data_IF_286249495105
#
_entry.id   IF_286249495105
#
_cell.length_a   1.000
_cell.length_b   1.000
_cell.length_c   1.000
_cell.angle_alpha   90.00
_cell.angle_beta   90.00
_cell.angle_gamma   90.00
#
_symmetry.space_group_name_H-M   'P 1'
#
loop_
_entity.id
_entity.type
_entity.pdbx_description
1 polymer ?
#
# COMPACT_ATOMS: atom_id res chain seq x y z
N UNK A 1 -7.13 -11.71 17.32
CA UNK A 1 -7.88 -12.90 18.17
C UNK A 1 -9.44 -12.48 17.43
N UNK A 2 -10.14 -13.71 17.31
CA UNK A 2 -11.71 -13.69 17.24
C UNK A 2 -12.44 -14.00 18.35
N UNK A 3 -13.36 -13.23 19.13
CA UNK A 3 -14.54 -13.93 19.45
C UNK A 3 -15.94 -13.86 18.98
N UNK A 4 -16.07 -15.21 19.10
CA UNK A 4 -17.62 -15.48 18.49
C UNK A 4 -18.80 -15.81 19.59
N UNK A 5 -19.99 -14.79 19.78
CA UNK A 5 -21.06 -15.23 20.58
C UNK A 5 -21.09 -16.91 20.25
N UNK A 6 -21.68 -17.60 21.78
CA UNK A 6 -22.40 -18.50 21.12
C UNK A 6 -23.87 -18.91 21.24
N UNK A 7 -24.36 -17.19 21.39
CA UNK A 7 -25.96 -17.32 21.01
C UNK A 7 -26.12 -17.00 19.47
N UNK A 8 -24.54 -16.50 18.62
CA UNK A 8 -24.77 -16.47 17.21
C UNK A 8 -24.64 -17.81 16.67
N UNK A 9 -23.99 -18.57 17.19
CA UNK A 9 -23.56 -19.77 16.49
C UNK A 9 -25.11 -20.57 17.14
N UNK A 10 -25.78 -20.70 18.18
CA UNK A 10 -26.97 -20.89 18.28
C UNK A 10 -27.81 -20.81 17.29
N UNK A 11 -27.84 -19.22 16.51
CA UNK A 11 -29.06 -18.81 16.20
C UNK A 11 -28.78 -19.33 14.96
N UNK A 12 -27.36 -19.61 14.03
CA UNK A 12 -27.16 -19.26 12.46
C UNK A 12 -26.28 -20.53 12.05
N UNK A 13 -26.07 -21.13 13.27
CA UNK A 13 -25.20 -22.26 13.04
C UNK A 13 -23.60 -22.35 13.62
N UNK A 14 -22.95 -23.17 13.22
CA UNK A 14 -21.08 -23.48 13.28
C UNK A 14 -20.72 -22.83 11.76
N UNK A 15 -21.69 -22.18 10.67
CA UNK A 15 -21.17 -21.97 9.76
C UNK A 15 -20.27 -20.19 9.69
N UNK A 16 -21.38 -19.95 11.00
CA UNK A 16 -21.31 -18.38 11.01
C UNK A 16 -19.28 -17.85 11.66
N UNK A 17 -19.05 -19.32 12.48
CA UNK A 17 -17.21 -18.79 13.14
C UNK A 17 -16.55 -19.11 11.80
N UNK A 18 -16.61 -20.24 10.89
CA UNK A 18 -15.90 -20.21 9.69
C UNK A 18 -16.15 -18.61 8.93
N UNK A 19 -17.29 -18.31 8.44
CA UNK A 19 -17.25 -16.78 8.03
C UNK A 19 -16.66 -15.86 8.45
N UNK A 20 -16.79 -15.76 10.10
CA UNK A 20 -15.80 -15.17 10.34
C UNK A 20 -14.70 -14.79 10.40
N UNK A 21 -13.90 -16.29 10.59
CA UNK A 21 -12.70 -16.51 10.31
C UNK A 21 -11.90 -16.42 9.27
N UNK A 22 -12.81 -16.43 7.79
CA UNK A 22 -11.99 -15.97 6.39
C UNK A 22 -12.29 -14.30 6.48
N UNK A 23 -13.30 -13.69 6.96
CA UNK A 23 -13.36 -12.20 7.01
C UNK A 23 -11.80 -11.84 7.63
N UNK A 24 -11.67 -12.19 8.76
CA UNK A 24 -10.30 -12.30 9.94
C UNK A 24 -9.20 -12.40 9.35
N UNK A 25 -9.04 -13.60 8.09
CA UNK A 25 -8.01 -13.71 7.58
C UNK A 25 -7.30 -12.74 6.52
N UNK A 26 -8.75 -12.46 5.55
CA UNK A 26 -8.44 -11.47 4.37
C UNK A 26 -8.13 -9.96 5.32
N UNK A 27 -8.66 -9.39 6.69
CA UNK A 27 -8.56 -8.30 7.24
C UNK A 27 -7.14 -8.04 7.62
N UNK A 28 -6.20 -9.24 8.16
CA UNK A 28 -4.74 -9.53 8.38
C UNK A 28 -3.90 -9.65 7.37
N UNK A 29 -4.50 -9.65 6.26
CA UNK A 29 -3.62 -9.44 5.04
C UNK A 29 -3.84 -7.77 4.40
N UNK A 30 -4.90 -7.36 4.38
CA UNK A 30 -4.92 -5.55 4.22
C UNK A 30 -4.25 -4.97 5.30
N UNK A 31 -4.51 -5.90 6.26
CA UNK A 31 -3.46 -4.78 7.59
C UNK A 31 -2.18 -5.22 7.01
N UNK A 32 -1.42 -6.03 6.92
CA UNK A 32 0.05 -6.19 6.66
C UNK A 32 -0.04 -5.51 5.40
N UNK A 33 -0.73 -5.36 3.93
CA UNK A 33 -0.75 -4.71 3.05
C UNK A 33 0.07 -3.18 3.54
N UNK A 34 -1.02 -2.45 4.49
CA UNK A 34 -1.12 -1.34 4.99
C UNK A 34 0.19 -0.81 5.83
N UNK A 35 0.44 -1.54 6.29
CA UNK A 35 1.86 -1.80 6.98
C UNK A 35 3.20 -2.12 6.51
N UNK A 36 3.29 -2.50 5.02
CA UNK A 36 4.39 -2.28 4.18
C UNK A 36 4.80 -1.12 3.95
N UNK A 37 3.69 -0.03 3.72
CA UNK A 37 3.82 1.36 3.51
C UNK A 37 3.40 2.55 4.42
N UNK A 38 2.65 2.20 5.07
CA UNK A 38 2.57 3.08 6.79
C UNK A 38 2.67 2.90 8.11
N UNK A 39 3.38 1.42 7.81
CA UNK A 39 3.92 1.16 9.14
C UNK A 39 4.83 1.85 10.09
N UNK A 40 4.85 1.45 11.23
CA UNK A 40 5.61 3.00 12.12
C UNK A 40 5.93 2.37 13.47
N UNK A 41 6.86 1.61 13.83
CA UNK A 41 7.71 1.10 14.83
C UNK A 41 7.85 2.01 15.65
N UNK A 42 8.13 3.81 15.93
CA UNK A 42 7.93 4.75 17.14
C UNK A 42 6.50 4.95 17.41
N UNK A 43 5.57 4.96 16.89
CA UNK A 43 3.91 5.18 17.19
C UNK A 43 3.49 3.65 17.47
N UNK A 44 3.99 2.41 17.04
CA UNK A 44 3.40 1.25 17.42
C UNK A 44 4.42 0.06 17.67
N UNK A 45 5.05 -0.41 18.89
CA UNK A 45 6.99 -1.19 19.24
C UNK A 45 6.07 -2.49 18.71
N UNK A 46 5.01 -3.05 18.26
CA UNK A 46 4.95 -4.28 17.31
C UNK A 46 4.60 -4.50 16.13
N UNK A 47 4.69 -3.11 15.49
CA UNK A 47 5.07 -2.99 13.89
C UNK A 47 6.43 -2.49 13.22
N UNK A 48 6.60 -2.91 12.24
CA UNK A 48 8.19 -2.68 11.68
C UNK A 48 7.65 -1.19 10.69
N UNK A 49 8.65 -0.75 10.57
CA UNK A 49 9.02 0.62 9.53
C UNK A 49 8.36 0.07 8.23
N UNK A 50 7.29 1.18 7.86
CA UNK A 50 6.61 0.86 6.74
C UNK A 50 7.72 1.64 5.45
N UNK A 51 7.39 1.67 4.02
CA UNK A 51 8.24 2.33 2.73
C UNK A 51 7.77 3.92 3.36
N UNK A 52 7.24 4.37 3.80
CA UNK A 52 7.33 6.19 4.18
C UNK A 52 8.05 6.23 4.92
N UNK A 53 8.27 5.59 5.91
CA UNK A 53 9.41 5.40 7.12
C UNK A 53 11.02 5.60 7.02
N UNK A 54 10.97 4.43 6.20
CA UNK A 54 12.25 3.74 5.72
C UNK A 54 13.17 4.86 4.45
N UNK A 55 12.15 5.31 3.40
CA UNK A 55 12.79 6.10 2.48
C UNK A 55 13.28 7.50 2.71
N UNK A 56 14.40 7.86 3.16
CA UNK A 56 14.56 9.22 3.29
C UNK A 56 15.84 9.51 2.41
N UNK A 57 16.06 11.03 2.43
CA UNK A 57 17.06 11.73 1.83
C UNK A 57 16.83 11.63 -0.25
N UNK A 58 17.89 11.46 -0.69
CA UNK A 58 17.45 11.56 -2.14
C UNK A 58 16.76 10.47 -2.41
N UNK A 59 16.03 9.28 -2.07
CA UNK A 59 14.70 8.45 -2.03
C UNK A 59 14.01 9.16 -2.62
N UNK A 60 13.17 10.97 -1.21
CA UNK A 60 12.50 11.30 -1.52
C UNK A 60 12.53 12.05 -2.45
N UNK A 61 11.69 12.44 -3.13
CA UNK A 61 11.44 13.35 -4.72
C UNK A 61 10.04 14.20 -3.98
N UNK A 62 9.53 15.34 -4.54
CA UNK A 62 8.55 16.02 -4.53
C UNK A 62 7.91 15.99 -5.66
N UNK A 63 6.80 16.41 -6.28
CA UNK A 63 5.72 16.26 -6.83
C UNK A 63 6.05 17.06 -7.95
N UNK A 64 6.47 18.27 -7.24
CA UNK A 64 6.93 19.53 -8.32
C UNK A 64 8.29 19.97 -7.83
N UNK A 65 9.01 20.87 -8.52
CA UNK A 65 10.13 22.12 -7.95
C UNK A 65 10.03 22.27 -6.64
N UNK A 66 9.04 22.83 -6.76
CA UNK A 66 8.86 23.66 -5.52
C UNK A 66 7.80 22.88 -4.35
N UNK A 67 7.72 22.51 -3.45
CA UNK A 67 7.07 22.19 -2.10
C UNK A 67 5.71 22.99 -1.69
N UNK A 68 4.99 23.04 -2.02
CA UNK A 68 3.79 24.16 -1.67
C UNK A 68 2.62 22.92 -0.21
N UNK A 69 1.76 24.46 0.69
CA UNK A 69 1.59 23.20 1.26
C UNK A 69 0.18 22.77 0.51
N UNK A 70 -0.29 21.58 1.25
CA UNK A 70 -1.59 20.91 0.49
C UNK A 70 -0.87 19.85 -0.95
N UNK A 71 0.49 20.27 -0.99
CA UNK A 71 0.92 19.85 -2.41
C UNK A 71 0.62 20.70 -3.61
N UNK A 72 1.37 19.60 -4.56
CA UNK A 72 1.58 20.12 -6.04
C UNK A 72 1.07 18.91 -7.20
N UNK A 73 0.21 19.34 -8.35
CA UNK A 73 0.40 18.64 -9.30
C UNK A 73 1.46 17.66 -9.85
N UNK A 74 1.40 16.17 -9.61
CA UNK A 74 2.18 15.66 -10.28
C UNK A 74 2.86 15.72 -11.65
N UNK A 75 4.47 16.16 -11.74
CA UNK A 75 5.25 16.20 -12.79
C UNK A 75 5.35 14.90 -13.36
N UNK A 76 5.67 14.90 -14.69
CA UNK A 76 5.75 13.48 -15.21
C UNK A 76 7.68 13.35 -14.97
N UNK A 77 8.03 14.43 -15.20
CA UNK A 77 9.51 14.65 -15.25
C UNK A 77 9.98 14.35 -13.39
N UNK A 78 8.96 14.94 -12.62
CA UNK A 78 9.39 14.32 -11.42
C UNK A 78 8.92 12.32 -11.19
N UNK A 79 8.10 11.84 -11.59
CA UNK A 79 7.97 10.48 -11.62
C UNK A 79 9.19 9.79 -12.33
N UNK A 80 9.60 10.32 -13.52
CA UNK A 80 10.83 9.64 -14.50
C UNK A 80 12.12 10.00 -13.37
N UNK A 81 12.54 11.16 -12.68
CA UNK A 81 13.24 11.39 -11.78
C UNK A 81 13.29 10.52 -10.29
N UNK A 82 12.44 9.89 -10.28
CA UNK A 82 11.69 8.75 -9.37
C UNK A 82 12.22 7.23 -9.59
N UNK A 83 11.83 7.23 -11.04
CA UNK A 83 12.56 6.10 -11.57
C UNK A 83 13.37 5.90 -11.64
N UNK A 84 14.37 6.84 -12.25
CA UNK A 84 16.09 6.91 -11.98
C UNK A 84 17.14 6.52 -10.97
N UNK A 85 15.80 7.41 -10.00
CA UNK A 85 16.54 6.79 -8.53
C UNK A 85 16.79 6.06 -8.04
N UNK A 86 16.06 4.67 -8.67
CA UNK A 86 15.98 3.34 -8.10
C UNK A 86 16.57 2.73 -9.13
N UNK A 87 17.17 1.19 -8.71
CA UNK A 87 18.25 0.42 -8.61
C UNK A 87 17.38 -0.67 -9.71
N UNK A 88 17.09 -0.66 -11.50
CA UNK A 88 16.54 -1.52 -12.05
C UNK A 88 14.84 -1.71 -11.52
N UNK A 89 13.97 -0.42 -11.59
CA UNK A 89 13.02 -0.57 -11.15
C UNK A 89 11.73 -1.73 -11.85
N UNK A 90 11.20 -2.64 -10.97
CA UNK A 90 10.11 -3.64 -11.60
C UNK A 90 9.14 -3.05 -11.47
N UNK A 91 8.21 -2.29 -10.23
CA UNK A 91 7.01 -1.93 -10.35
C UNK A 91 6.42 -0.12 -9.67
N UNK A 92 5.50 0.36 -10.38
CA UNK A 92 4.82 1.59 -9.51
C UNK A 92 3.73 1.27 -8.86
N UNK A 93 3.95 1.76 -7.35
CA UNK A 93 2.89 1.49 -6.31
C UNK A 93 1.79 2.64 -6.84
N UNK A 94 1.01 2.51 -6.52
CA UNK A 94 -0.17 3.65 -6.45
C UNK A 94 -1.23 3.83 -6.13
N UNK A 95 -2.40 4.71 -6.04
CA UNK A 95 -3.90 4.40 -5.68
C UNK A 95 -4.65 4.13 -7.22
N UNK A 96 -5.71 3.89 -6.97
CA UNK A 96 -6.74 3.84 -7.84
C UNK A 96 -6.41 5.17 -8.58
N UNK A 97 -6.93 6.27 -7.80
CA UNK A 97 -7.09 7.38 -8.11
C UNK A 97 -6.01 8.33 -9.07
N UNK A 98 -4.66 8.12 -8.46
CA UNK A 98 -3.34 8.40 -9.36
C UNK A 98 -3.83 7.55 -10.87
N UNK A 99 -3.66 6.39 -10.54
CA UNK A 99 -3.45 5.80 -11.86
C UNK A 99 -4.64 6.64 -13.14
N UNK A 100 -5.95 6.45 -12.14
CA UNK A 100 -6.80 7.11 -13.25
C UNK A 100 -6.84 8.67 -13.48
N UNK A 101 -5.56 9.59 -12.67
CA UNK A 101 -5.38 10.85 -13.30
C UNK A 101 -4.12 10.89 -14.42
N UNK A 102 -3.33 9.78 -14.05
CA UNK A 102 -2.06 9.44 -15.67
C UNK A 102 -2.82 9.11 -16.69
N UNK A 103 -3.83 8.40 -16.34
CA UNK A 103 -4.63 7.62 -17.48
C UNK A 103 -5.47 8.74 -18.51
N UNK A 104 -5.91 9.39 -17.73
CA UNK A 104 -6.45 11.14 -18.12
C UNK A 104 -5.52 12.10 -18.89
N UNK A 105 -4.28 11.85 -18.33
CA UNK A 105 -3.17 12.80 -18.89
C UNK A 105 -2.79 12.20 -19.69
N UNK A 106 -3.06 10.89 -20.38
CA UNK A 106 -2.59 9.95 -21.46
C UNK A 106 -3.32 10.23 -22.87
N UNK A 107 -4.29 10.73 -22.37
CA UNK A 107 -5.32 11.27 -23.05
C UNK A 107 -5.09 12.55 -23.52
N UNK A 108 -4.83 13.22 -22.81
CA UNK A 108 -4.87 14.99 -23.37
C UNK A 108 -3.58 15.01 -24.41
N UNK A 109 -3.70 15.97 -25.40
CA UNK A 109 -2.78 15.86 -26.17
C UNK A 109 -1.22 16.54 -25.59
N UNK A 110 -0.52 15.82 -26.25
CA UNK A 110 0.88 16.17 -25.82
C UNK A 110 1.54 15.25 -24.22
N UNK A 111 1.25 14.21 -24.21
CA UNK A 111 1.20 13.29 -22.97
C UNK A 111 0.62 11.88 -23.51
N UNK A 112 0.85 11.73 -24.93
CA UNK A 112 0.03 10.64 -25.31
C UNK A 112 1.61 9.56 -25.93
N UNK A 113 1.48 8.11 -25.16
CA UNK A 113 2.72 7.11 -25.61
C UNK A 113 2.80 7.04 -24.44
N UNK A 114 3.26 7.70 -23.02
CA UNK A 114 3.86 7.06 -21.94
C UNK A 114 3.21 6.09 -21.21
N UNK A 115 1.94 6.29 -21.78
CA UNK A 115 1.47 5.00 -21.03
C UNK A 115 0.74 3.60 -21.33
N UNK A 116 1.16 2.77 -21.78
CA UNK A 116 0.99 1.35 -22.13
C UNK A 116 0.33 0.53 -21.66
N UNK A 117 -0.55 -0.56 -22.03
CA UNK A 117 -1.25 -1.40 -22.05
C UNK A 117 -0.63 -2.90 -21.80
N UNK A 118 -0.76 -4.15 -21.02
CA UNK A 118 -0.83 -5.19 -21.42
C UNK A 118 -1.97 -6.04 -20.38
N UNK A 119 -2.14 -7.23 -20.49
CA UNK A 119 -3.11 -8.09 -20.40
C UNK A 119 -2.07 -9.06 -19.15
N UNK A 120 -2.84 -9.37 -18.17
CA UNK A 120 -2.03 -10.17 -17.37
C UNK A 120 -2.53 -11.88 -17.85
N UNK A 121 -2.09 -12.90 -17.30
CA UNK A 121 -2.34 -13.82 -17.59
C UNK A 121 -3.89 -14.23 -17.14
N UNK A 122 -4.51 -13.58 -16.48
CA UNK A 122 -5.96 -13.82 -16.31
C UNK A 122 -6.78 -12.53 -17.47
N UNK A 123 -6.17 -12.36 -18.50
CA UNK A 123 -6.81 -11.34 -19.06
C UNK A 123 -7.03 -10.26 -18.68
N UNK A 124 -6.46 -9.42 -17.73
CA UNK A 124 -7.21 -8.29 -17.06
C UNK A 124 -6.09 -7.20 -17.74
N UNK A 125 -6.64 -5.83 -17.71
CA UNK A 125 -6.04 -4.81 -18.13
C UNK A 125 -4.74 -4.51 -17.03
N UNK A 126 -3.63 -4.18 -17.37
CA UNK A 126 -2.89 -3.96 -16.34
C UNK A 126 -1.97 -2.54 -17.30
N UNK A 127 -1.96 -1.60 -16.14
CA UNK A 127 -1.44 -0.11 -17.21
C UNK A 127 0.02 -0.25 -16.68
N UNK A 128 0.51 0.20 -17.37
CA UNK A 128 2.15 0.48 -17.41
C UNK A 128 2.42 1.91 -17.90
N UNK A 129 3.70 2.49 -16.90
CA UNK A 129 4.31 3.89 -17.42
C UNK A 129 5.78 3.56 -17.61
N UNK A 130 6.22 4.00 -18.53
CA UNK A 130 7.50 3.73 -18.86
C UNK A 130 8.12 2.25 -19.33
N UNK A 131 7.08 1.25 -19.01
CA UNK A 131 7.40 -0.69 -19.01
C UNK A 131 7.11 -0.84 -17.96
N UNK A 132 7.07 0.17 -16.91
CA UNK A 132 6.94 -0.37 -14.96
C UNK A 132 5.41 -0.79 -15.19
N UNK A 133 4.71 -1.82 -14.50
CA UNK A 133 3.47 -2.05 -14.50
C UNK A 133 2.94 -1.55 -12.98
N UNK A 134 1.97 -0.93 -13.15
CA UNK A 134 1.43 -0.40 -11.69
C UNK A 134 0.47 -1.34 -10.91
N UNK A 135 1.58 -1.48 -9.91
CA UNK A 135 0.67 -2.10 -8.07
C UNK A 135 -0.31 -0.77 -7.57
N UNK A 136 -1.53 -1.73 -7.52
CA UNK A 136 -2.68 -0.75 -7.30
C UNK A 136 -3.09 -1.50 -5.80
N UNK A 137 -2.43 0.23 -4.94
CA UNK A 137 -2.78 -0.17 -3.63
C UNK A 137 -4.59 0.36 -3.19
N UNK A 138 -5.54 -0.55 -2.80
CA UNK A 138 -7.08 0.30 -2.67
C UNK A 138 -7.29 0.81 -1.16
N UNK A 139 -7.72 -0.49 -0.38
CA UNK A 139 -8.47 -0.14 0.87
C UNK A 139 -7.60 -1.40 2.29
N UNK A 140 -7.39 -0.44 2.83
CA UNK A 140 -7.05 -1.44 4.41
C UNK A 140 -8.59 -2.19 4.97
N UNK A 141 -7.97 -2.83 6.27
CA UNK A 141 -9.18 -3.76 7.11
C UNK A 141 -10.42 -2.99 7.12
N UNK A 142 -10.33 -1.57 7.50
CA UNK A 142 -11.61 -0.30 8.04
C UNK A 142 -12.22 0.16 7.16
N UNK A 143 -11.75 -0.26 5.88
CA UNK A 143 -12.22 0.08 4.44
C UNK A 143 -12.07 1.81 3.69
N UNK A 144 -10.94 1.90 4.64
CA UNK A 144 -10.11 3.22 4.15
C UNK A 144 -9.26 3.15 3.47
N UNK A 145 -9.05 4.02 2.41
CA UNK A 145 -7.70 4.15 1.22
C UNK A 145 -6.15 4.18 2.07
N UNK A 146 -5.45 3.40 1.40
CA UNK A 146 -3.97 2.87 2.13
C UNK A 146 -3.14 4.02 1.51
N UNK A 147 -3.38 4.61 0.09
CA UNK A 147 -3.03 5.91 -0.47
C UNK A 147 -4.03 6.99 -0.65
N UNK A 148 -4.36 7.77 0.30
CA UNK A 148 -5.04 8.70 0.16
C UNK A 148 -4.61 10.09 0.14
N UNK A 149 -5.44 10.93 -0.07
CA UNK A 149 -4.86 12.47 -0.07
C UNK A 149 -5.18 13.11 1.30
N UNK A 150 -4.57 12.23 2.37
CA UNK A 150 -4.37 12.68 3.55
C UNK A 150 -3.18 13.16 4.33
N UNK A 151 -1.57 12.79 3.66
CA UNK A 151 -0.91 13.30 3.54
C UNK A 151 -0.45 15.15 3.81
N UNK A 152 0.24 14.90 4.76
CA UNK A 152 0.91 16.82 4.92
C UNK A 152 1.87 16.69 3.52
N UNK A 153 1.89 18.25 3.36
CA UNK A 153 2.92 18.29 2.38
C UNK A 153 3.90 19.39 2.66
N UNK A 154 5.17 19.50 2.03
CA UNK A 154 6.19 20.50 2.50
C UNK A 154 6.23 20.37 4.50
N UNK A 155 6.27 21.91 4.79
CA UNK A 155 6.04 22.12 5.78
C UNK A 155 4.09 22.47 6.15
N UNK A 156 3.46 22.98 5.36
CA UNK A 156 2.37 23.55 5.73
C UNK A 156 1.39 22.30 6.63
N UNK A 157 0.14 22.97 7.30
CA UNK A 157 -0.45 21.98 7.77
C UNK A 157 -1.68 21.28 7.22
N UNK A 158 -1.72 21.61 5.97
CA UNK A 158 -3.28 21.01 4.64
C UNK A 158 -2.69 19.50 4.79
N UNK A 159 -3.65 18.32 4.96
CA UNK A 159 -3.33 17.63 4.58
C UNK A 159 -4.07 17.33 3.29
N UNK A 160 -4.01 17.31 2.41
CA UNK A 160 -4.52 16.83 1.23
C UNK A 160 -3.62 16.23 -0.17
N UNK A 161 -2.30 16.08 0.01
CA UNK A 161 -1.52 15.16 -0.47
C UNK A 161 -1.40 14.10 -0.32
N UNK A 162 -1.09 13.12 -1.39
CA UNK A 162 -0.62 11.41 -1.10
C UNK A 162 0.64 11.25 -1.85
N UNK A 163 1.61 10.33 -1.46
CA UNK A 163 2.26 9.84 -2.78
C UNK A 163 2.29 8.17 -3.37
N UNK A 164 3.30 8.37 -3.95
CA UNK A 164 3.67 7.14 -5.15
C UNK A 164 5.13 6.60 -4.45
N UNK A 165 5.12 5.23 -4.97
CA UNK A 165 6.76 4.67 -5.03
C UNK A 165 6.89 3.90 -6.14
N UNK A 166 7.98 3.92 -6.41
CA UNK A 166 9.08 3.44 -7.58
C UNK A 166 10.07 2.57 -6.70
N UNK A 167 9.47 1.09 -7.15
CA UNK A 167 10.30 -0.35 -6.24
C UNK A 167 10.67 -1.09 -7.24
N UNK A 168 11.63 -1.55 -6.34
CA UNK A 168 12.46 -2.83 -7.09
C UNK A 168 12.49 -4.16 -6.72
N UNK A 169 11.20 -5.06 -6.64
CA UNK A 169 10.89 -6.08 -5.84
C UNK A 169 11.93 -7.47 -6.21
N UNK A 170 13.08 -7.10 -6.95
CA UNK A 170 13.97 -8.32 -7.01
C UNK A 170 14.51 -8.86 -5.86
N UNK A 171 15.45 -10.52 -5.52
CA UNK A 171 16.12 -10.56 -5.10
C UNK A 171 17.15 -10.09 -4.58
N UNK A 172 17.28 -9.76 -3.06
CA UNK A 172 18.27 -8.52 -2.52
C UNK A 172 17.52 -6.88 -2.76
N UNK A 173 17.28 -6.84 -2.99
CA UNK A 173 16.37 -5.35 -2.67
C UNK A 173 15.08 -5.17 -1.70
N UNK A 174 13.96 -5.44 -2.32
CA UNK A 174 12.96 -5.26 -1.02
C UNK A 174 12.46 -6.80 -0.72
N UNK A 175 12.17 -7.21 0.35
CA UNK A 175 12.05 -8.33 0.91
C UNK A 175 11.14 -8.45 1.72
N UNK A 176 9.66 -9.38 1.67
CA UNK A 176 8.85 -9.55 2.95
C UNK A 176 9.49 -11.02 3.82
N UNK A 177 9.76 -10.22 4.73
CA UNK A 177 9.98 -11.39 6.10
C UNK A 177 8.84 -12.46 6.08
N UNK A 178 8.72 -13.33 7.00
CA UNK A 178 7.86 -14.07 7.29
C UNK A 178 8.38 -15.29 8.25
N UNK A 179 7.77 -15.46 9.25
CA UNK A 179 8.40 -16.69 10.04
C UNK A 179 7.19 -18.04 9.78
N UNK A 180 7.03 -19.03 9.03
CA UNK A 180 5.97 -19.39 8.69
C UNK A 180 4.74 -18.95 7.94
N UNK A 181 3.88 -20.16 8.05
CA UNK A 181 2.38 -19.39 7.99
C UNK A 181 1.61 -19.23 8.60
N UNK A 182 0.42 -17.94 8.81
CA UNK A 182 -0.49 -17.76 9.10
C UNK A 182 -0.85 -18.94 10.12
N UNK A 183 -0.62 -18.86 11.80
CA UNK A 183 -1.32 -19.85 12.26
C UNK A 183 -2.36 -19.63 12.62
N UNK A 184 -3.43 -20.38 12.67
CA UNK A 184 -4.88 -20.61 13.74
C UNK A 184 -5.43 -21.36 14.31
N UNK A 185 -5.38 -21.04 15.93
CA UNK A 185 -5.55 -21.69 16.70
C UNK A 185 -6.77 -21.62 17.18
N UNK A 186 -7.86 -22.67 17.43
CA UNK A 186 -8.91 -22.64 18.24
C UNK A 186 -8.67 -22.78 19.51
N UNK A 187 -9.20 -21.95 20.42
CA UNK A 187 -8.96 -21.65 21.83
C UNK A 187 -10.22 -22.41 22.30
N UNK A 188 -11.00 -22.49 21.53
CA UNK A 188 -12.43 -22.95 21.93
C UNK A 188 -13.71 -21.78 22.82
N UNK A 189 -14.04 -22.75 24.06
CA UNK A 189 -14.89 -21.48 24.62
C UNK A 189 -13.87 -21.11 25.86
N UNK A 190 -14.41 -19.22 26.05
CA UNK A 190 -13.79 -18.78 27.03
C UNK A 190 -14.59 -18.65 28.58
N UNK A 191 -13.82 -18.95 29.47
CA UNK A 191 -14.12 -18.99 30.41
C UNK A 191 -15.14 -18.14 30.83
N UNK A 192 -14.53 -16.68 30.93
CA UNK A 192 -15.10 -16.17 31.43
C UNK A 192 -16.43 -14.75 30.51
N UNK A 193 -16.28 -15.46 29.14
CA UNK A 193 -17.55 -14.72 28.61
C UNK A 193 -18.09 -16.02 27.77
N UNK A 194 -19.47 -16.17 27.14
CA UNK A 194 -19.94 -16.58 26.50
C UNK A 194 -19.81 -16.74 24.78
N UNK A 195 -18.40 -16.81 24.89
CA UNK A 195 -17.60 -16.62 23.37
C UNK A 195 -16.84 -17.65 22.99
N UNK A 196 -17.12 -18.12 21.74
CA UNK A 196 -15.71 -19.17 21.46
C UNK A 196 -14.76 -17.99 20.73
N UNK A 197 -13.27 -18.58 21.14
CA UNK A 197 -11.76 -17.65 20.70
C UNK A 197 -11.12 -18.40 19.70
N UNK A 198 -10.53 -17.84 18.70
CA UNK A 198 -9.86 -18.04 17.62
C UNK A 198 -8.88 -17.20 17.77
N UNK A 199 -7.64 -17.75 18.15
CA UNK A 199 -6.72 -16.99 17.67
C UNK A 199 -5.86 -16.38 15.88
N UNK A 200 -5.00 -15.83 15.71
CA UNK A 200 -4.52 -15.72 14.57
C UNK A 200 -2.93 -15.12 15.13
N UNK A 201 -1.74 -16.20 14.65
CA UNK A 201 -0.13 -15.74 14.69
C UNK A 201 -0.13 -15.45 13.63
N UNK A 202 0.66 -14.37 13.20
CA UNK A 202 1.48 -13.82 11.73
C UNK A 202 2.23 -12.91 12.55
N UNK A 203 4.28 -13.90 12.06
CA UNK A 203 4.55 -13.09 12.51
C UNK A 203 5.64 -12.54 10.49
N UNK A 204 5.45 -11.39 10.73
CA UNK A 204 5.66 -10.84 9.37
C UNK A 204 6.80 -9.64 9.61
N UNK A 205 7.28 -9.09 8.93
CA UNK A 205 8.09 -7.91 8.21
C UNK A 205 8.88 -7.69 7.20
N UNK A 206 9.01 -6.58 7.10
CA UNK A 206 9.90 -6.01 5.62
C UNK A 206 11.37 -5.50 5.62
N UNK A 207 11.73 -6.45 5.27
CA UNK A 207 13.68 -5.73 4.74
C UNK A 207 13.61 -4.99 3.66
N UNK A 208 14.56 -4.29 3.83
CA UNK A 208 15.46 -3.16 2.45
C UNK A 208 16.79 -3.45 1.98
N UNK A 209 17.22 -4.19 1.74
CA UNK A 209 18.75 -4.84 1.62
C UNK A 209 19.31 -4.23 0.76
N UNK A 210 19.13 -3.03 -0.34
CA UNK A 210 19.94 -2.20 -1.10
C UNK A 210 19.42 -0.93 -0.83
N UNK A 211 20.40 0.78 -1.14
CA UNK A 211 19.91 2.02 -0.67
C UNK A 211 18.89 2.35 -1.83
N UNK A 212 19.38 1.99 -2.78
CA UNK A 212 18.33 1.99 -4.08
C UNK A 212 17.21 1.42 -3.99
N UNK A 213 16.65 0.81 -3.17
CA UNK A 213 15.66 -0.21 -3.63
C UNK A 213 14.54 0.19 -3.96
N UNK A 214 14.48 1.39 -3.40
CA UNK A 214 12.67 2.17 -3.81
C UNK A 214 12.63 3.90 -3.51
N UNK A 215 12.06 4.41 -4.20
CA UNK A 215 11.86 6.12 -4.32
C UNK A 215 10.44 6.16 -3.88
N UNK A 216 10.21 7.12 -3.60
CA UNK A 216 9.18 7.65 -2.61
C UNK A 216 8.91 9.28 -3.63
N UNK A 217 7.50 9.47 -4.26
CA UNK A 217 6.92 11.00 -4.89
C UNK A 217 5.94 11.42 -3.59
N UNK A 218 6.49 12.46 -2.79
CA UNK A 218 5.44 12.83 -1.93
C UNK A 218 4.80 13.96 -2.53
N UNK A 219 3.96 14.46 -1.77
CA UNK A 219 3.20 15.66 -1.73
C UNK A 219 2.24 15.95 -3.53
N UNK A 220 2.04 14.88 -3.46
CA UNK A 220 0.90 14.66 -5.03
C UNK A 220 -0.45 14.93 -4.71
N UNK A 221 -1.14 16.21 -4.96
CA UNK A 221 -2.31 16.97 -4.81
C UNK A 221 -2.84 15.96 -6.02
N UNK A 222 -4.89 15.91 -5.77
CA UNK A 222 -5.26 15.66 -6.54
C UNK A 222 -5.53 16.54 -7.64
N UNK A 223 -4.62 16.82 -8.56
CA UNK A 223 -5.31 17.59 -9.53
C UNK A 223 -4.57 17.05 -11.16
N UNK A 224 -4.96 17.46 -12.03
CA UNK A 224 -4.35 17.50 -13.48
C UNK A 224 -2.46 17.09 -13.60
N UNK A 225 -2.23 16.00 -13.98
CA UNK A 225 -0.80 15.77 -14.21
C UNK A 225 -0.28 16.78 -14.76
N UNK A 226 1.33 17.17 -14.63
CA UNK A 226 1.92 17.69 -15.52
C UNK A 226 2.60 17.63 -16.10
N UNK A 227 3.20 17.44 -17.35
CA UNK A 227 4.27 17.18 -18.16
C UNK A 227 5.67 17.50 -17.75
#
# INVERSE_FOLDING_TARGET
EIDVDTALIKMHGEDIREQEEVAKTKALGLYVAKKIIKGDSLSNPLEWDGLQNRLTGSQVIDAASTVTDGGDALSLAKLDEAIDAVDTPTHILASKDMVRLLTQASRASGVAGFITYSQDEMGRRVTHYNDLPFLIMDYDENGAKILDFNELAGTGSTATAQSMYVLNLSDGYIQGLQNGTPEVEDLGKVQDKPVFRTRFEYLAGLATLHPRCASRVRGIKKAAVTA
#
